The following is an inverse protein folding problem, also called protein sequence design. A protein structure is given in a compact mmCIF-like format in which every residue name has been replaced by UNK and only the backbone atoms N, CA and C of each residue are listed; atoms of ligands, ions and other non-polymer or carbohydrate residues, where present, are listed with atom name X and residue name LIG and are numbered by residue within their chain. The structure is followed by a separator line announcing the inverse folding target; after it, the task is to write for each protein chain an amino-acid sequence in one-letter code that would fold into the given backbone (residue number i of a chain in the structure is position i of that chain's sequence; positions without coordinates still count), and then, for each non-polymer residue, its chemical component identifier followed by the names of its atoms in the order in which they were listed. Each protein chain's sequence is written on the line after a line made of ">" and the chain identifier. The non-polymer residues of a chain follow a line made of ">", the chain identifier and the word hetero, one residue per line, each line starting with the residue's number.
data_IF_785533994522
#
_entry.id   IF_785533994522
#
_cell.length_a   1.000
_cell.length_b   1.000
_cell.length_c   1.000
_cell.angle_alpha   90.00
_cell.angle_beta   90.00
_cell.angle_gamma   90.00
#
_symmetry.space_group_name_H-M   'P 1'
#
loop_
_entity.id
_entity.type
_entity.pdbx_description
1 polymer ?
#
# COMPACT_ATOMS: atom_id res chain seq x y z
N UNK A 1 -16.45 3.19 -1.99
CA UNK A 1 -15.01 4.10 -1.72
C UNK A 1 -13.13 3.40 -2.66
N UNK A 2 -12.67 4.04 -2.60
CA UNK A 2 -11.90 3.89 -3.40
C UNK A 2 -10.00 3.84 -2.14
N UNK A 3 -9.40 3.26 -2.52
CA UNK A 3 -8.18 3.57 -1.51
C UNK A 3 -6.78 3.87 -3.09
N UNK A 4 -5.97 4.04 -2.18
CA UNK A 4 -4.46 4.79 -2.56
C UNK A 4 -3.54 4.51 -2.15
N UNK A 5 -2.40 2.91 -2.28
CA UNK A 5 -0.99 2.78 -2.29
C UNK A 5 -0.16 3.19 -2.28
N UNK A 6 0.69 4.13 -1.42
CA UNK A 6 1.58 4.30 -1.69
C UNK A 6 2.90 3.35 -1.55
N UNK A 7 3.97 3.25 -2.25
CA UNK A 7 5.07 2.00 -2.15
C UNK A 7 6.63 3.02 -2.44
N UNK A 8 7.43 2.78 -2.69
CA UNK A 8 8.92 3.29 -2.71
C UNK A 8 9.53 3.45 -3.88
N UNK A 9 8.92 3.17 -4.88
CA UNK A 9 8.95 3.23 -6.29
C UNK A 9 9.11 4.58 -6.84
N UNK A 10 9.79 4.91 -8.17
CA UNK A 10 9.91 6.47 -9.22
C UNK A 10 9.03 7.35 -8.37
N UNK A 11 7.93 6.29 -9.16
CA UNK A 11 6.52 6.88 -9.38
C UNK A 11 5.52 7.31 -8.41
N UNK A 12 6.12 7.15 -7.27
CA UNK A 12 5.16 7.67 -5.77
C UNK A 12 4.89 9.35 -6.20
N UNK A 13 5.72 10.45 -6.58
CA UNK A 13 5.86 11.65 -6.52
C UNK A 13 4.87 11.78 -7.93
N UNK A 14 4.29 10.99 -8.26
CA UNK A 14 3.19 11.57 -9.57
C UNK A 14 1.86 12.24 -8.70
N UNK A 15 1.41 11.52 -7.29
CA UNK A 15 0.80 12.02 -6.92
C UNK A 15 0.82 12.85 -6.02
N UNK A 16 0.89 14.47 -5.99
CA UNK A 16 0.90 15.21 -4.75
C UNK A 16 -0.10 15.52 -3.65
N UNK A 17 -1.27 15.22 -4.61
CA UNK A 17 -2.38 15.28 -3.26
C UNK A 17 -3.54 14.39 -3.65
N UNK A 18 -3.78 13.37 -2.43
CA UNK A 18 -4.59 12.60 -2.50
C UNK A 18 -6.36 13.29 -2.26
N UNK A 19 -7.64 12.99 -3.75
CA UNK A 19 -8.62 14.04 -3.24
C UNK A 19 -9.44 13.25 -1.91
N UNK A 20 -9.86 13.97 -1.26
CA UNK A 20 -10.97 13.77 -0.27
C UNK A 20 -11.46 12.27 -0.68
N UNK A 21 -11.68 11.72 0.40
CA UNK A 21 -12.72 10.09 0.62
C UNK A 21 -11.93 9.16 -0.02
N UNK A 22 -11.11 9.17 -0.24
CA UNK A 22 -9.92 7.93 -0.67
C UNK A 22 -8.78 7.53 0.75
N UNK A 23 -9.19 6.39 0.40
CA UNK A 23 -8.04 5.69 1.59
C UNK A 23 -6.77 5.68 0.97
N UNK A 24 -6.00 6.48 2.17
CA UNK A 24 -4.39 6.98 2.00
C UNK A 24 -3.70 5.56 3.02
N UNK A 25 -2.80 4.89 2.26
CA UNK A 25 -2.26 3.70 2.68
C UNK A 25 -0.63 3.67 2.17
N UNK A 26 0.39 3.77 3.04
CA UNK A 26 1.77 4.16 2.62
C UNK A 26 2.61 2.26 3.23
N UNK A 27 3.26 1.88 2.02
CA UNK A 27 3.95 0.92 2.35
C UNK A 27 5.37 0.68 2.80
N UNK A 28 6.05 0.69 4.10
CA UNK A 28 7.69 1.02 4.20
C UNK A 28 7.97 2.35 4.38
N UNK A 29 6.71 3.28 4.04
CA UNK A 29 7.17 4.59 3.89
C UNK A 29 6.53 5.40 4.91
N UNK A 30 7.21 6.96 5.41
CA UNK A 30 6.39 7.85 6.11
C UNK A 30 5.86 8.44 5.42
N UNK A 31 4.43 8.36 5.56
CA UNK A 31 3.49 9.56 4.58
C UNK A 31 2.47 10.06 5.36
N UNK A 32 2.85 11.23 5.78
CA UNK A 32 1.85 12.54 7.10
C UNK A 32 0.56 12.37 7.05
N UNK A 33 0.15 12.04 5.59
CA UNK A 33 -1.38 11.66 4.98
C UNK A 33 -1.64 10.60 5.23
N UNK A 34 -1.16 9.45 5.33
CA UNK A 34 -1.52 8.34 5.32
C UNK A 34 -2.68 7.84 6.70
N UNK A 35 -3.71 7.17 6.12
CA UNK A 35 -4.46 6.52 7.15
C UNK A 35 -4.07 5.15 7.83
N UNK A 36 -3.55 4.28 6.53
CA UNK A 36 -2.57 3.28 7.03
C UNK A 36 -1.50 3.24 6.74
N UNK A 37 -0.53 2.78 7.29
CA UNK A 37 0.59 2.48 7.16
C UNK A 37 1.08 0.85 7.77
N UNK A 38 1.48 0.07 6.46
CA UNK A 38 2.54 -1.57 6.47
C UNK A 38 3.87 -1.04 6.95
N UNK A 39 4.38 -1.46 7.69
CA UNK A 39 5.91 -1.41 8.20
C UNK A 39 6.23 -2.76 8.60
N UNK A 40 7.31 -3.08 7.95
CA UNK A 40 7.86 -5.06 8.71
C UNK A 40 9.06 -4.50 9.20
N UNK A 41 9.70 -3.02 8.60
CA UNK A 41 10.76 -3.02 8.96
C UNK A 41 11.16 -2.20 10.31
N UNK A 42 12.31 -2.74 11.13
CA UNK A 42 12.29 -2.02 12.56
C UNK A 42 12.88 -0.23 12.31
N UNK A 43 13.70 -0.21 11.33
CA UNK A 43 14.11 1.16 11.02
C UNK A 43 13.46 2.01 10.77
N UNK A 44 11.68 1.32 9.82
CA UNK A 44 10.79 2.89 9.57
C UNK A 44 10.03 2.90 10.44
N UNK A 45 9.72 1.72 11.63
CA UNK A 45 9.20 1.73 12.91
C UNK A 45 10.03 2.68 14.15
N UNK A 46 11.01 2.55 13.96
CA UNK A 46 11.75 3.99 14.69
C UNK A 46 11.99 5.29 14.10
N UNK A 47 12.26 5.50 12.65
CA UNK A 47 11.54 6.65 11.92
C UNK A 47 10.17 7.32 12.70
N UNK A 48 9.43 6.41 11.93
CA UNK A 48 7.74 7.27 12.49
C UNK A 48 7.87 7.52 14.19
N UNK A 49 8.45 6.57 15.06
CA UNK A 49 8.50 7.12 16.38
C UNK A 49 9.03 8.19 16.73
N UNK A 50 10.25 8.40 15.94
CA UNK A 50 11.20 9.67 16.04
C UNK A 50 10.60 10.88 15.82
N UNK A 51 9.81 10.79 14.37
CA UNK A 51 9.42 11.99 13.57
C UNK A 51 8.04 12.70 14.21
N UNK A 52 7.43 12.27 15.54
CA UNK A 52 6.49 12.52 16.57
C UNK A 52 5.53 13.86 15.63
N UNK A 53 4.87 13.13 14.46
CA UNK A 53 4.37 14.79 13.89
C UNK A 53 2.98 14.34 14.36
N UNK A 54 2.65 16.09 14.66
CA UNK A 54 1.01 16.39 14.78
C UNK A 54 0.12 15.46 14.16
N UNK A 55 -0.76 14.74 14.25
CA UNK A 55 -1.77 13.64 13.42
C UNK A 55 -1.12 12.32 13.56
N UNK A 56 -0.19 12.00 13.86
CA UNK A 56 0.71 10.69 13.85
C UNK A 56 -0.79 9.92 14.47
N UNK A 57 -1.41 10.37 15.84
CA UNK A 57 -2.25 9.24 16.57
C UNK A 57 -2.94 9.01 15.91
N UNK A 58 -3.46 8.69 15.36
CA UNK A 58 -4.93 8.41 14.41
C UNK A 58 -3.98 7.65 13.53
N UNK A 59 -3.40 7.69 13.00
CA UNK A 59 -2.56 6.51 11.59
C UNK A 59 -2.59 5.09 12.48
N UNK A 60 -3.40 4.07 11.59
CA UNK A 60 -2.89 2.69 11.79
C UNK A 60 -1.67 2.35 11.33
N UNK A 61 -0.80 1.61 12.46
CA UNK A 61 0.36 1.32 11.54
C UNK A 61 0.35 -0.67 11.64
N UNK A 62 0.24 -1.03 10.76
CA UNK A 62 0.24 -3.04 10.96
C UNK A 62 1.37 -3.11 10.59
N UNK A 63 2.13 -4.32 11.69
CA UNK A 63 3.33 -4.22 11.43
C UNK A 63 3.52 -6.29 11.81
N UNK A 64 4.32 -6.84 11.38
CA UNK A 64 4.65 -8.16 11.58
C UNK A 64 4.27 -8.55 13.61
N UNK A 65 4.40 -9.83 13.72
CA UNK A 65 4.45 -10.34 15.07
C UNK A 65 5.71 -9.69 15.85
N UNK A 66 7.27 -10.06 15.26
CA UNK A 66 8.18 -9.67 15.65
C UNK A 66 8.53 -8.53 16.00
N UNK A 67 8.04 -7.62 15.44
CA UNK A 67 8.31 -5.95 15.54
C UNK A 67 7.21 -5.44 16.29
N UNK A 68 5.86 -6.12 16.37
CA UNK A 68 4.42 -5.77 16.86
C UNK A 68 4.87 -6.35 18.70
N UNK A 69 5.89 -7.43 19.03
CA UNK A 69 6.59 -7.63 20.43
C UNK A 69 6.97 -6.66 20.97
N UNK A 70 7.91 -6.26 19.99
CA UNK A 70 9.13 -5.18 20.44
C UNK A 70 8.60 -3.65 20.74
N UNK A 71 7.51 -3.40 19.67
CA UNK A 71 7.08 -1.92 20.06
C UNK A 71 5.41 -1.57 20.12
N UNK A 72 4.69 -2.96 20.74
CA UNK A 72 3.63 -2.79 21.60
C UNK A 72 3.45 -1.88 22.58
N UNK A 73 4.48 -1.50 23.39
CA UNK A 73 4.46 -0.26 24.65
C UNK A 73 4.81 0.79 24.14
N UNK A 74 5.29 0.94 22.99
CA UNK A 74 5.88 2.41 22.43
C UNK A 74 4.96 3.11 22.36
N UNK A 75 4.74 4.51 22.44
CA UNK A 75 3.82 5.46 22.17
C UNK A 75 3.26 5.69 20.26
N UNK A 76 3.08 4.32 19.62
CA UNK A 76 2.64 4.15 18.81
C UNK A 76 1.64 4.58 18.36
N UNK A 77 -0.04 4.87 19.69
CA UNK A 77 -1.15 5.20 19.57
C UNK A 77 -1.87 3.91 19.27
N UNK A 78 -1.32 3.45 18.03
CA UNK A 78 -2.53 2.27 17.53
C UNK A 78 -1.63 1.28 16.22
N UNK A 79 -0.71 0.73 17.03
CA UNK A 79 0.06 -0.28 16.24
C UNK A 79 -0.76 -1.45 16.53
N UNK A 80 -1.14 -2.41 15.17
CA UNK A 80 -2.03 -3.48 14.99
C UNK A 80 -1.13 -4.33 14.44
N UNK A 81 -1.60 -5.68 14.51
CA UNK A 81 -0.58 -6.96 14.54
C UNK A 81 -0.97 -7.26 13.35
N UNK A 82 0.10 -7.74 12.15
CA UNK A 82 -0.58 -7.79 10.34
C UNK A 82 -0.53 -9.39 11.23
N UNK A 83 -1.82 -10.45 10.97
CA UNK A 83 -1.66 -11.62 10.83
C UNK A 83 -1.49 -11.96 9.55
N UNK A 84 -0.10 -12.02 9.01
CA UNK A 84 0.03 -13.10 8.19
C UNK A 84 -0.52 -13.99 7.47
N UNK A 85 -0.58 -15.16 8.58
CA UNK A 85 -1.18 -16.76 8.19
C UNK A 85 -2.18 -16.45 8.05
N UNK A 86 -3.01 -15.75 8.92
CA UNK A 86 -4.60 -15.78 8.32
C UNK A 86 -4.86 -14.61 7.08
N UNK A 87 -4.27 -14.11 7.43
CA UNK A 87 -4.58 -13.33 5.48
C UNK A 87 -4.22 -13.68 4.40
N UNK A 88 -3.12 -14.63 4.71
CA UNK A 88 -2.00 -15.09 3.25
C UNK A 88 -1.65 -16.53 3.59
N UNK A 89 -2.13 -17.89 3.90
CA UNK A 89 -1.46 -18.81 4.25
C UNK A 89 0.01 -19.80 3.92
N UNK A 90 0.17 -18.88 2.85
CA UNK A 90 1.23 -18.93 1.57
C UNK A 90 2.46 -17.56 1.84
N UNK A 91 1.81 -16.56 2.34
CA UNK A 91 2.97 -15.59 2.22
C UNK A 91 3.89 -14.84 2.46
N UNK A 92 5.02 -16.16 3.76
CA UNK A 92 6.22 -15.85 3.72
C UNK A 92 7.46 -15.14 2.68
N UNK A 93 7.36 -14.45 2.67
CA UNK A 93 8.60 -13.94 1.43
C UNK A 93 7.91 -12.57 1.00
N UNK A 94 6.85 -12.67 0.85
CA UNK A 94 6.07 -11.40 0.20
C UNK A 94 6.36 -9.10 0.86
N UNK A 95 6.64 -8.69 -0.23
CA UNK A 95 7.04 -7.77 0.25
C UNK A 95 5.75 -7.24 0.89
N UNK A 96 6.68 -5.64 1.67
CA UNK A 96 5.25 -5.15 2.27
C UNK A 96 4.09 -4.66 1.69
N UNK A 97 4.60 -3.88 0.31
CA UNK A 97 3.96 -3.87 -0.66
C UNK A 97 2.63 -4.78 -0.89
N UNK A 98 3.04 -5.82 -1.35
CA UNK A 98 2.60 -6.73 -1.67
C UNK A 98 1.46 -7.30 -1.05
N UNK A 99 1.65 -7.43 0.71
CA UNK A 99 0.66 -7.88 1.78
C UNK A 99 -0.42 -6.51 1.83
N UNK A 100 0.52 -5.20 1.65
CA UNK A 100 -0.51 -4.07 1.62
C UNK A 100 -1.94 -4.24 0.70
N UNK A 101 -1.27 -4.71 -0.58
CA UNK A 101 -2.28 -5.05 -1.93
C UNK A 101 -3.45 -5.97 -1.56
N UNK A 102 -2.92 -7.20 -1.15
CA UNK A 102 -3.32 -8.30 -0.75
C UNK A 102 -4.43 -8.00 0.46
N UNK A 103 -3.94 -7.49 1.81
CA UNK A 103 -4.99 -6.77 3.15
C UNK A 103 -6.29 -6.17 2.14
N UNK A 104 -5.99 -5.08 1.12
CA UNK A 104 -7.02 -4.01 0.37
C UNK A 104 -7.77 -4.89 -0.50
N UNK A 105 -7.13 -6.20 -0.85
CA UNK A 105 -8.33 -6.53 -2.07
C UNK A 105 -9.07 -7.79 -1.26
N UNK A 106 -9.23 -7.94 0.07
CA UNK A 106 -10.10 -8.14 0.78
C UNK A 106 -11.14 -7.65 1.38
N UNK A 107 -11.08 -6.57 1.49
CA UNK A 107 -11.93 -5.35 1.39
C UNK A 107 -12.95 -5.30 0.26
N UNK A 108 -14.18 -4.74 0.21
CA UNK A 108 -14.77 -4.35 -1.09
C UNK A 108 -15.06 -2.82 -1.37
N UNK A 109 -13.61 -2.87 -1.88
CA UNK A 109 -12.78 -1.46 -2.61
C UNK A 109 -13.29 -1.47 -3.80
N UNK A 110 -13.77 -0.27 -4.56
CA UNK A 110 -14.17 -0.26 -6.11
C UNK A 110 -12.83 -0.24 -6.57
N UNK A 111 -12.11 0.42 -6.22
CA UNK A 111 -10.84 0.36 -6.74
C UNK A 111 -9.74 0.64 -5.78
N UNK A 112 -8.64 0.31 -6.48
CA UNK A 112 -6.86 0.08 -5.66
C UNK A 112 -6.50 1.06 -6.27
N UNK A 113 -5.63 1.41 -5.81
CA UNK A 113 -4.47 2.79 -7.12
C UNK A 113 -3.24 2.49 -6.40
N UNK A 114 -2.10 2.43 -6.46
CA UNK A 114 -0.99 2.18 -6.80
C UNK A 114 -0.18 3.02 -7.37
N UNK A 115 0.95 3.58 -6.34
CA UNK A 115 1.59 4.68 -6.59
C UNK A 115 3.10 4.31 -6.23
N UNK A 116 4.24 4.43 -7.05
CA UNK A 116 5.44 3.79 -6.27
C UNK A 116 5.90 2.55 -6.49
N UNK A 117 5.26 2.06 -7.30
CA UNK A 117 5.11 0.50 -7.71
C UNK A 117 5.87 0.36 -9.28
N UNK A 118 6.71 -0.65 -9.29
CA UNK A 118 6.93 -0.82 -10.79
C UNK A 118 6.72 -2.31 -11.51
N UNK A 119 6.47 -2.40 -12.46
CA UNK A 119 5.81 -3.71 -12.51
C UNK A 119 7.03 -4.09 -14.16
N UNK A 120 8.23 -3.57 -14.35
CA UNK A 120 9.01 -4.01 -15.47
C UNK A 120 9.59 -5.17 -15.36
N UNK A 121 9.86 -5.21 -13.81
CA UNK A 121 10.01 -6.85 -13.70
C UNK A 121 9.85 -7.03 -12.44
N UNK A 122 9.09 -8.27 -13.12
CA UNK A 122 7.85 -8.27 -11.50
C UNK A 122 8.65 -9.23 -10.88
N UNK A 123 9.07 -8.85 -9.39
CA UNK A 123 9.94 -9.89 -8.59
C UNK A 123 8.94 -10.82 -8.58
N UNK A 124 9.35 -12.31 -8.14
CA UNK A 124 8.42 -13.15 -7.76
C UNK A 124 7.05 -13.15 -6.50
N UNK A 125 7.13 -11.96 -5.85
CA UNK A 125 6.02 -11.46 -5.48
C UNK A 125 5.00 -11.15 -5.96
N UNK A 126 5.23 -10.33 -7.31
CA UNK A 126 3.94 -9.81 -7.84
C UNK A 126 3.36 -11.18 -8.28
N UNK A 127 4.01 -11.47 -9.02
CA UNK A 127 3.73 -13.27 -9.89
C UNK A 127 2.98 -14.26 -8.60
N UNK A 128 3.28 -14.00 -6.99
CA UNK A 128 2.71 -14.52 -6.17
C UNK A 128 1.26 -13.76 -6.01
N UNK A 129 0.95 -12.62 -6.11
CA UNK A 129 0.14 -11.67 -5.80
C UNK A 129 -1.03 -12.27 -6.88
N UNK A 130 -0.33 -12.11 -8.11
CA UNK A 130 -1.40 -12.43 -8.90
C UNK A 130 -1.49 -14.00 -9.93
N UNK A 131 -1.07 -15.06 -8.73
CA UNK A 131 -1.68 -16.17 -8.73
C UNK A 131 -2.61 -16.30 -7.69
N UNK A 132 -2.78 -15.45 -6.65
CA UNK A 132 -3.52 -15.68 -5.14
C UNK A 132 -4.67 -14.68 -5.80
N UNK A 133 -4.93 -13.68 -6.82
CA UNK A 133 -5.77 -12.99 -6.64
C UNK A 133 -6.22 -13.19 -8.43
N UNK A 134 -7.32 -13.27 -8.37
CA UNK A 134 -8.29 -13.66 -9.58
C UNK A 134 -9.11 -12.08 -9.82
N UNK A 135 -9.17 -11.40 -8.84
CA UNK A 135 -9.86 -9.99 -9.19
C UNK A 135 -8.69 -8.90 -9.56
N UNK A 136 -8.31 -8.92 -10.69
CA UNK A 136 -7.48 -7.88 -10.90
C UNK A 136 -7.63 -6.37 -11.60
N UNK A 137 -9.64 -6.33 -11.85
CA UNK A 137 -10.05 -5.23 -12.52
C UNK A 137 -10.33 -4.11 -11.83
N UNK A 138 -10.00 -3.99 -10.18
CA UNK A 138 -10.19 -3.00 -9.66
C UNK A 138 -9.11 -2.24 -9.07
N UNK A 139 -7.93 -3.12 -9.53
CA UNK A 139 -6.39 -2.90 -9.14
C UNK A 139 -5.55 -1.97 -10.33
N UNK A 140 -5.72 -0.75 -10.11
CA UNK A 140 -4.47 0.55 -11.12
C UNK A 140 -3.53 0.66 -10.33
N UNK A 141 -2.49 0.79 -11.67
CA UNK A 141 -1.27 1.30 -11.72
C UNK A 141 -0.75 2.41 -11.96
N UNK A 142 -0.43 3.49 -11.18
CA UNK A 142 -0.05 4.95 -11.53
C UNK A 142 1.34 5.18 -12.56
N UNK A 143 1.28 5.17 -13.65
CA UNK A 143 2.40 5.40 -14.37
C UNK A 143 2.43 6.79 -15.04
N UNK A 144 3.77 7.39 -15.81
CA UNK A 144 4.12 8.34 -16.22
C UNK A 144 3.38 8.30 -17.42
N UNK A 145 3.93 6.99 -18.12
CA UNK A 145 3.41 6.23 -19.26
C UNK A 145 2.71 5.38 -19.56
N UNK A 146 1.76 4.69 -19.91
CA UNK A 146 1.33 3.74 -19.79
C UNK A 146 1.85 2.41 -20.68
N UNK A 147 2.13 1.31 -19.71
CA UNK A 147 3.66 0.46 -19.94
C UNK A 147 2.78 -1.09 -21.15
N UNK A 148 2.91 -1.46 -22.29
CA UNK A 148 2.48 -2.88 -22.96
C UNK A 148 2.75 -3.62 -22.33
N UNK A 149 2.17 -4.71 -21.01
CA UNK A 149 2.89 -5.76 -20.44
C UNK A 149 1.69 -7.03 -20.98
N UNK A 150 2.20 -8.14 -21.17
CA UNK A 150 1.19 -9.39 -21.43
C UNK A 150 0.62 -9.78 -20.19
N UNK A 151 -0.76 -9.49 -20.09
CA UNK A 151 -1.73 -9.85 -19.04
C UNK A 151 -1.62 -11.23 -18.04
N UNK A 152 -1.41 -11.80 -16.64
CA UNK A 152 -2.40 -10.62 -15.72
C UNK A 152 -1.57 -9.50 -15.42
N UNK A 153 -1.84 -7.84 -15.71
CA UNK A 153 -1.20 -6.98 -15.07
C UNK A 153 -2.22 -6.04 -14.80
N UNK A 154 -1.76 -5.03 -13.56
CA UNK A 154 -2.83 -3.91 -13.06
C UNK A 154 -3.27 -3.30 -14.26
N UNK A 155 -4.75 -2.77 -13.99
CA UNK A 155 -4.48 -1.52 -15.15
C UNK A 155 -3.92 -0.04 -15.24
N UNK A 156 -3.07 -0.20 -16.07
CA UNK A 156 -2.31 1.05 -16.28
C UNK A 156 -2.93 2.52 -16.44
N UNK A 157 -3.09 3.36 -15.76
CA UNK A 157 -3.41 4.98 -15.64
C UNK A 157 -2.10 5.90 -15.59
N UNK A 158 -2.48 7.20 -16.05
CA UNK A 158 -1.61 8.37 -15.79
C UNK A 158 -2.25 9.13 -14.65
N UNK A 159 -1.29 10.19 -14.04
CA UNK A 159 -2.10 10.59 -13.14
C UNK A 159 -3.50 11.69 -13.71
N UNK A 160 -3.50 12.20 -14.71
CA UNK A 160 -4.38 12.57 -15.62
C UNK A 160 -5.91 11.80 -15.40
N UNK A 161 -5.96 10.68 -15.76
CA UNK A 161 -6.81 9.70 -15.65
C UNK A 161 -7.69 9.41 -13.82
N UNK A 162 -6.37 9.48 -13.14
CA UNK A 162 -6.44 9.28 -11.54
C UNK A 162 -6.78 10.15 -11.57
N UNK A 163 -6.66 11.93 -11.71
CA UNK A 163 -7.78 12.85 -11.16
C UNK A 163 -9.05 13.06 -11.65
N UNK A 164 -9.11 12.51 -12.81
CA UNK A 164 -10.35 12.75 -13.93
C UNK A 164 -11.14 11.73 -13.36
N UNK A 165 -11.22 10.45 -12.77
CA UNK A 165 -11.97 9.28 -12.30
C UNK A 165 -12.68 10.10 -10.84
N UNK A 166 -11.51 10.30 -10.24
CA UNK A 166 -11.90 10.80 -8.94
C UNK A 166 -12.33 12.18 -8.56
N UNK A 167 -12.03 13.08 -9.33
CA UNK A 167 -13.25 14.54 -9.33
C UNK A 167 -14.80 14.32 -10.13
N UNK A 168 -15.05 13.26 -10.26
CA UNK A 168 -16.26 13.46 -11.07
C UNK A 168 -17.56 12.38 -9.97
N UNK A 169 -16.76 12.12 -8.80
CA UNK A 169 -17.80 11.90 -7.71
C UNK A 169 -17.85 13.04 -6.76
#
# INVERSE_FOLDING_TARGET
>A
MDAIIFGRGPTRHLIDTVPKGILTVSCNLYYPNANIIFARDECILEKILKEKIKGFENQLVFTTPREYEKFRNSSFGRLMLLDEDRLWPRTQGLSTGILAIGTLLKFNFEKIYLCGFTFENPSGSLEKLLTVTSKLDNLYCIVEEPLLLDPPVPNFITKEVFYKNETKN
#
